data_IF_459851666456
#
_entry.id   IF_459851666456
#
_cell.length_a   1.000
_cell.length_b   1.000
_cell.length_c   1.000
_cell.angle_alpha   90.00
_cell.angle_beta   90.00
_cell.angle_gamma   90.00
#
_symmetry.space_group_name_H-M   'P 1'
#
loop_
_entity.id
_entity.type
_entity.pdbx_description
1 polymer ?
#
# COMPACT_ATOMS: atom_id res chain seq x y z
N UNK A 1 -4.53 4.74 18.84
CA UNK A 1 -5.23 5.91 18.11
C UNK A 1 -6.31 5.23 18.65
N UNK A 2 -7.17 6.31 18.66
CA UNK A 2 -8.48 6.35 19.45
C UNK A 2 -9.49 6.33 18.15
N UNK A 3 -10.25 5.43 18.45
CA UNK A 3 -11.28 4.84 17.15
C UNK A 3 -12.51 5.88 17.16
N UNK A 4 -12.67 6.70 18.20
CA UNK A 4 -13.36 8.10 17.86
C UNK A 4 -12.70 8.84 17.13
N UNK A 5 -11.19 9.45 16.84
CA UNK A 5 -11.13 10.29 15.80
C UNK A 5 -11.30 9.62 14.60
N UNK A 6 -11.27 8.76 13.86
CA UNK A 6 -11.33 7.79 13.21
C UNK A 6 -13.05 7.83 12.54
N UNK A 7 -13.86 7.75 13.19
CA UNK A 7 -15.45 7.80 12.98
C UNK A 7 -15.76 9.70 12.66
N UNK A 8 -14.88 10.72 13.01
CA UNK A 8 -14.62 12.26 12.68
C UNK A 8 -13.91 11.90 11.10
N UNK A 9 -13.31 11.50 10.89
CA UNK A 9 -12.84 11.25 9.18
C UNK A 9 -14.05 10.60 8.57
N UNK A 10 -15.25 10.37 9.02
CA UNK A 10 -16.30 9.85 8.09
C UNK A 10 -17.04 10.92 7.34
N UNK A 11 -16.52 11.20 5.94
CA UNK A 11 -16.99 12.32 5.52
C UNK A 11 -18.48 11.63 4.32
N UNK A 12 -18.95 12.47 3.35
CA UNK A 12 -20.24 12.03 2.51
C UNK A 12 -19.54 11.67 1.28
N UNK A 13 -17.93 11.15 1.50
CA UNK A 13 -17.38 10.01 0.26
C UNK A 13 -16.77 8.83 0.92
N UNK A 14 -16.86 9.11 2.37
CA UNK A 14 -16.07 7.74 3.11
C UNK A 14 -16.91 7.24 4.31
N UNK A 15 -17.60 5.92 3.88
CA UNK A 15 -18.34 5.45 5.28
C UNK A 15 -17.52 4.22 5.91
N UNK A 16 -17.06 4.81 6.61
CA UNK A 16 -16.20 4.02 8.14
C UNK A 16 -17.23 3.32 8.75
N UNK A 17 -16.89 2.20 8.35
CA UNK A 17 -17.41 0.68 9.72
C UNK A 17 -16.52 0.10 10.58
N UNK A 18 -16.89 0.04 11.59
CA UNK A 18 -15.61 -0.66 12.95
C UNK A 18 -16.89 -1.60 13.27
N UNK A 19 -16.13 -2.56 13.32
CA UNK A 19 -16.39 -4.16 13.90
C UNK A 19 -14.94 -4.73 14.92
N UNK A 20 -15.90 -5.48 15.68
CA UNK A 20 -15.18 -5.24 16.81
C UNK A 20 -15.29 -7.24 16.45
N UNK A 21 -13.40 -7.97 16.26
CA UNK A 21 -13.18 -9.09 16.27
C UNK A 21 -12.94 -9.50 17.60
N UNK A 22 -14.62 -10.50 18.24
CA UNK A 22 -14.90 -10.95 18.82
C UNK A 22 -14.82 -12.37 18.76
N UNK A 23 -14.35 -13.39 19.97
CA UNK A 23 -14.35 -15.05 20.11
C UNK A 23 -13.46 -15.94 19.41
N UNK A 24 -13.29 -16.46 18.98
CA UNK A 24 -12.29 -17.27 18.19
C UNK A 24 -12.33 -17.93 16.52
N UNK A 25 -13.78 -17.18 16.43
CA UNK A 25 -13.87 -17.23 14.99
C UNK A 25 -13.90 -16.12 14.41
N UNK A 26 -13.18 -15.32 13.50
CA UNK A 26 -13.37 -14.16 13.04
C UNK A 26 -14.07 -14.25 11.64
N UNK A 27 -14.42 -15.14 10.78
CA UNK A 27 -14.79 -15.40 9.91
C UNK A 27 -16.50 -14.75 9.63
N UNK A 28 -17.15 -14.82 10.48
CA UNK A 28 -18.58 -14.47 10.16
C UNK A 28 -18.33 -13.10 10.39
N UNK A 29 -17.61 -11.75 10.69
CA UNK A 29 -17.06 -10.70 10.65
C UNK A 29 -16.65 -10.66 9.72
N UNK A 30 -16.01 -10.82 8.94
CA UNK A 30 -15.31 -10.65 7.60
C UNK A 30 -16.27 -11.46 6.22
N UNK A 31 -16.91 -12.06 6.49
CA UNK A 31 -18.08 -12.62 5.72
C UNK A 31 -18.98 -11.30 5.83
N UNK A 32 -19.19 -10.72 6.59
CA UNK A 32 -20.51 -9.84 6.71
C UNK A 32 -19.51 -8.77 6.06
N UNK A 33 -18.16 -8.44 5.79
CA UNK A 33 -17.66 -7.52 5.21
C UNK A 33 -17.25 -7.79 3.90
N UNK A 34 -17.32 -8.75 3.56
CA UNK A 34 -17.30 -9.53 1.96
C UNK A 34 -18.67 -9.20 1.62
N UNK A 35 -20.01 -9.25 2.37
CA UNK A 35 -21.12 -8.84 2.10
C UNK A 35 -21.29 -7.67 1.39
N UNK A 36 -20.76 -7.25 2.53
CA UNK A 36 -20.73 -5.16 2.07
C UNK A 36 -19.98 -4.50 0.91
N UNK A 37 -18.97 -5.36 0.50
CA UNK A 37 -18.40 -5.41 -0.45
C UNK A 37 -17.12 -4.49 -0.20
N UNK A 38 -16.55 -4.17 1.02
CA UNK A 38 -15.09 -3.90 1.74
C UNK A 38 -13.78 -3.81 1.27
N UNK A 39 -13.24 -3.13 0.76
CA UNK A 39 -11.86 -3.22 -0.03
C UNK A 39 -10.70 -2.75 0.89
N UNK A 40 -10.97 -1.76 1.38
CA UNK A 40 -9.98 -1.24 2.72
C UNK A 40 -9.77 -1.67 4.22
N UNK A 41 -9.40 -1.85 4.94
CA UNK A 41 -9.63 -2.36 6.09
C UNK A 41 -8.11 -1.81 6.95
N UNK A 42 -8.26 -1.46 8.33
CA UNK A 42 -7.79 -1.11 9.10
C UNK A 42 -8.05 -1.94 10.04
N UNK A 43 -6.62 -2.61 10.40
CA UNK A 43 -7.18 -3.72 11.45
C UNK A 43 -5.83 -3.58 12.49
N UNK A 44 -6.38 -3.17 14.06
CA UNK A 44 -6.14 -3.40 15.04
C UNK A 44 -6.43 -4.60 16.25
N UNK A 45 -5.17 -5.25 15.98
CA UNK A 45 -4.90 -6.36 16.48
C UNK A 45 -3.66 -6.97 17.45
N UNK A 46 -4.16 -7.23 18.36
CA UNK A 46 -2.63 -8.22 19.56
C UNK A 46 -1.97 -9.15 18.64
N UNK A 47 -0.37 -8.89 18.86
CA UNK A 47 0.24 -10.06 18.44
C UNK A 47 -0.25 -11.30 18.03
N UNK A 48 -0.54 -11.87 19.30
CA UNK A 48 -1.16 -13.44 19.54
C UNK A 48 -2.13 -13.57 18.43
N UNK A 49 -2.79 -12.84 18.16
CA UNK A 49 -4.19 -13.11 17.65
C UNK A 49 -4.02 -12.88 15.56
N UNK A 50 -2.47 -12.18 15.19
CA UNK A 50 -2.27 -11.93 14.09
C UNK A 50 -2.66 -12.69 13.03
N UNK A 51 -2.01 -13.71 13.49
CA UNK A 51 -1.91 -15.07 12.14
C UNK A 51 -3.18 -15.56 12.22
N UNK A 52 -4.43 -15.90 12.93
CA UNK A 52 -5.33 -16.33 13.07
C UNK A 52 -6.16 -15.33 12.75
N UNK A 53 -6.24 -14.29 12.58
CA UNK A 53 -6.64 -13.53 11.72
C UNK A 53 -6.35 -13.42 10.35
N UNK A 54 -5.48 -13.31 9.47
CA UNK A 54 -4.68 -13.56 8.53
C UNK A 54 -4.78 -14.88 7.82
N UNK A 55 -5.13 -15.90 8.75
CA UNK A 55 -5.66 -17.01 8.29
C UNK A 55 -7.22 -16.88 7.85
N UNK A 56 -7.88 -16.55 8.74
CA UNK A 56 -9.64 -16.31 8.62
C UNK A 56 -9.96 -15.55 7.23
N UNK A 57 -9.18 -14.12 7.07
CA UNK A 57 -9.40 -13.47 6.05
C UNK A 57 -8.88 -14.44 4.57
N UNK A 58 -7.77 -14.66 4.42
CA UNK A 58 -7.29 -15.76 3.91
C UNK A 58 -8.59 -16.33 3.01
N UNK A 59 -9.17 -17.58 3.91
CA UNK A 59 -10.11 -18.66 4.19
C UNK A 59 -11.37 -17.79 3.37
N UNK A 60 -11.77 -16.94 3.99
CA UNK A 60 -13.15 -15.92 3.02
C UNK A 60 -12.71 -15.42 1.94
N UNK A 61 -11.64 -15.29 1.35
CA UNK A 61 -11.20 -14.42 0.12
C UNK A 61 -11.15 -13.26 0.66
N UNK A 62 -10.66 -12.64 1.48
CA UNK A 62 -10.31 -10.80 1.71
C UNK A 62 -8.60 -10.98 1.42
N UNK A 63 -8.10 -11.46 1.05
CA UNK A 63 -6.18 -12.01 0.73
C UNK A 63 -6.21 -11.60 -0.71
N UNK A 64 -7.04 -10.93 -1.62
CA UNK A 64 -6.74 -10.87 -3.07
C UNK A 64 -5.88 -9.18 -3.84
N UNK A 65 -5.88 -9.19 -4.50
CA UNK A 65 -5.20 -7.43 -5.22
C UNK A 65 -6.33 -6.63 -5.03
N UNK A 66 -7.62 -6.49 -4.98
CA UNK A 66 -8.89 -5.83 -4.89
C UNK A 66 -8.40 -5.36 -3.59
N UNK A 67 -7.99 -5.80 -2.54
CA UNK A 67 -8.10 -5.63 -0.86
C UNK A 67 -6.63 -4.72 -0.85
N UNK A 68 -6.85 -3.66 0.16
CA UNK A 68 -6.00 -3.42 0.90
C UNK A 68 -6.03 -3.18 2.24
N UNK A 69 -4.87 -3.78 2.96
CA UNK A 69 -4.56 -3.63 4.65
C UNK A 69 -3.57 -2.59 4.94
N UNK A 70 -4.41 -2.38 6.53
CA UNK A 70 -3.14 -1.09 7.23
C UNK A 70 -3.23 -2.02 8.82
N UNK A 71 -1.98 -2.53 8.82
CA UNK A 71 -1.87 -2.96 10.12
C UNK A 71 -1.28 -2.17 11.15
N UNK A 72 -2.35 -1.96 12.47
CA UNK A 72 -1.43 -1.06 13.75
C UNK A 72 -0.52 -1.91 14.68
N UNK A 73 -0.91 -2.98 14.27
CA UNK A 73 0.22 -3.93 15.03
C UNK A 73 1.84 -4.10 14.65
N UNK A 74 2.35 -3.93 15.16
CA UNK A 74 4.01 -3.80 15.28
C UNK A 74 5.01 -5.03 14.77
N UNK A 75 4.26 -6.47 15.18
CA UNK A 75 4.85 -7.26 15.17
C UNK A 75 4.28 -8.20 13.41
N UNK A 76 3.27 -7.10 12.93
CA UNK A 76 3.04 -7.83 11.53
C UNK A 76 4.36 -8.22 10.34
N UNK A 77 5.04 -7.84 10.45
CA UNK A 77 6.38 -8.38 9.83
C UNK A 77 7.41 -9.57 10.53
N UNK A 78 7.24 -9.60 11.50
CA UNK A 78 7.66 -10.70 12.57
C UNK A 78 7.01 -11.85 12.56
N UNK A 79 5.74 -12.01 11.35
CA UNK A 79 4.91 -13.35 11.21
C UNK A 79 5.45 -13.74 9.85
N UNK A 80 4.61 -15.13 9.99
CA UNK A 80 4.83 -15.83 8.79
C UNK A 80 3.81 -15.41 7.73
N UNK A 81 4.64 -14.27 6.70
CA UNK A 81 3.68 -13.94 5.95
C UNK A 81 3.89 -14.44 4.10
N UNK A 82 4.87 -15.47 4.49
CA UNK A 82 4.80 -16.26 2.95
C UNK A 82 3.64 -16.48 2.02
N UNK A 83 2.70 -17.17 2.96
CA UNK A 83 1.13 -17.51 2.29
C UNK A 83 0.31 -16.31 1.84
N UNK A 84 0.83 -15.45 1.99
CA UNK A 84 0.13 -13.90 1.30
C UNK A 84 0.47 -13.23 0.15
N UNK A 85 2.49 -13.21 -0.03
CA UNK A 85 3.24 -12.71 -0.60
C UNK A 85 2.18 -12.61 -1.97
N UNK A 86 1.78 -13.47 -2.69
CA UNK A 86 1.59 -13.71 -3.97
C UNK A 86 0.15 -13.80 -4.36
N UNK A 87 -0.80 -13.31 -3.15
CA UNK A 87 -1.95 -13.08 -3.08
C UNK A 87 -2.53 -11.59 -4.26
N UNK A 88 -1.27 -10.59 -4.75
CA UNK A 88 -1.44 -9.22 -5.02
C UNK A 88 -2.21 -8.43 -3.52
N UNK A 89 -2.43 -8.86 -2.61
CA UNK A 89 -3.62 -7.81 -1.91
C UNK A 89 -1.99 -7.13 -1.16
N UNK A 90 -2.43 -5.75 -0.94
CA UNK A 90 -1.34 -4.41 -0.66
C UNK A 90 -1.32 -4.79 0.95
N UNK A 91 -0.73 -4.78 2.20
CA UNK A 91 -0.29 -5.07 3.26
C UNK A 91 0.93 -3.93 3.57
N UNK A 92 0.08 -2.68 4.20
CA UNK A 92 0.96 -1.58 4.86
C UNK A 92 1.18 -2.35 6.47
N UNK A 93 2.17 -2.35 7.12
CA UNK A 93 2.22 -1.89 8.57
C UNK A 93 3.49 -1.37 9.48
N UNK A 94 3.46 -1.58 10.16
CA UNK A 94 4.79 -0.09 11.23
C UNK A 94 5.87 -1.05 11.90
N UNK A 95 7.13 -0.86 12.18
CA UNK A 95 7.75 -1.45 12.87
C UNK A 95 8.52 -0.21 13.86
N UNK A 96 9.16 -0.99 15.01
CA UNK A 96 10.07 0.39 15.66
C UNK A 96 11.35 -0.37 15.49
N UNK A 97 12.10 -0.78 14.90
CA UNK A 97 12.87 -1.44 14.99
C UNK A 97 14.31 -0.74 14.02
N UNK A 98 15.08 0.10 14.55
CA UNK A 98 16.09 1.39 13.48
C UNK A 98 17.51 0.44 12.50
N UNK A 99 17.05 -0.25 12.57
CA UNK A 99 18.43 -1.21 11.68
C UNK A 99 19.20 -2.31 13.03
N UNK A 100 19.05 -4.03 12.42
CA UNK A 100 19.65 -4.73 12.63
C UNK A 100 21.49 -4.41 11.94
N UNK A 101 22.20 -3.73 13.05
CA UNK A 101 23.07 -3.47 12.61
C UNK A 101 24.41 -4.01 13.54
N UNK A 102 23.94 -4.21 14.86
CA UNK A 102 25.15 -4.59 15.96
C UNK A 102 25.01 -5.76 16.18
N UNK A 103 26.63 -6.67 16.20
CA UNK A 103 26.54 -7.89 16.43
C UNK A 103 25.65 -8.74 17.61
N UNK A 104 25.73 -8.02 18.29
CA UNK A 104 24.94 -8.19 19.92
C UNK A 104 23.46 -8.80 19.83
N UNK A 105 23.15 -8.02 18.70
CA UNK A 105 21.28 -8.69 18.01
C UNK A 105 21.58 -9.84 17.18
N UNK A 106 22.74 -9.99 16.18
CA UNK A 106 23.19 -11.49 15.25
C UNK A 106 22.92 -12.39 16.19
N UNK A 107 23.66 -12.66 17.18
CA UNK A 107 23.50 -13.38 18.59
C UNK A 107 22.55 -13.50 18.81
N UNK A 108 21.98 -12.74 19.48
CA UNK A 108 20.26 -12.72 20.28
C UNK A 108 19.17 -13.21 19.36
N UNK A 109 18.90 -12.60 18.46
CA UNK A 109 18.15 -12.49 17.08
C UNK A 109 18.42 -14.51 16.42
N UNK A 110 20.11 -15.20 16.44
CA UNK A 110 20.10 -16.50 16.23
C UNK A 110 19.68 -17.22 17.00
N UNK A 111 19.19 -17.28 18.43
CA UNK A 111 18.80 -17.89 19.40
C UNK A 111 17.39 -17.75 19.40
N UNK A 112 16.50 -17.05 18.84
CA UNK A 112 15.15 -17.41 18.75
C UNK A 112 14.25 -17.45 17.74
N UNK A 113 13.54 -17.92 17.41
CA UNK A 113 13.44 -17.80 15.82
C UNK A 113 12.02 -17.06 15.82
N UNK A 114 11.22 -16.57 17.03
CA UNK A 114 10.24 -15.57 16.91
C UNK A 114 10.08 -14.22 17.65
N UNK A 115 11.10 -13.75 17.68
CA UNK A 115 11.20 -12.43 18.66
C UNK A 115 10.42 -11.48 17.76
N UNK A 116 9.28 -11.14 18.78
CA UNK A 116 8.41 -10.08 19.04
C UNK A 116 8.81 -8.62 19.86
N UNK A 117 8.06 -7.56 19.42
CA UNK A 117 8.16 -6.35 19.75
C UNK A 117 8.70 -6.24 21.45
N UNK A 118 7.49 -7.22 22.16
CA UNK A 118 7.76 -7.14 23.44
C UNK A 118 8.68 -7.42 24.20
N UNK A 119 9.61 -8.26 23.53
CA UNK A 119 11.09 -9.03 23.59
C UNK A 119 12.30 -7.69 23.92
N UNK A 120 11.70 -7.09 23.23
CA UNK A 120 13.03 -5.67 22.61
C UNK A 120 12.64 -4.56 23.60
N UNK A 121 11.68 -4.26 23.61
CA UNK A 121 10.79 -3.29 24.78
C UNK A 121 11.52 -3.86 25.97
N UNK A 122 11.27 -5.42 26.47
CA UNK A 122 11.90 -5.26 28.15
C UNK A 122 13.43 -5.79 28.16
N UNK A 123 14.30 -6.00 26.78
CA UNK A 123 15.58 -5.51 26.87
C UNK A 123 16.04 -4.04 27.41
N UNK A 124 14.94 -3.15 26.45
CA UNK A 124 15.45 -1.68 26.47
C UNK A 124 15.09 -1.54 27.98
N UNK A 125 14.05 -1.58 28.21
CA UNK A 125 13.54 -1.17 29.94
C UNK A 125 14.89 -1.71 31.06
N UNK A 126 15.13 -2.92 30.73
CA UNK A 126 16.55 -3.28 31.37
C UNK A 126 17.40 -2.59 31.59
N UNK A 127 17.83 -2.16 30.05
CA UNK A 127 19.07 -1.09 29.77
C UNK A 127 18.34 0.23 30.41
N UNK A 128 17.42 0.93 30.48
CA UNK A 128 17.08 2.23 30.80
C UNK A 128 17.42 1.96 32.94
N UNK A 129 17.14 1.38 33.09
CA UNK A 129 17.24 1.15 34.57
C UNK A 129 18.28 0.62 35.03
N UNK A 130 19.05 -0.01 34.15
CA UNK A 130 20.87 -0.44 34.30
C UNK A 130 21.33 0.88 34.69
N UNK A 131 21.31 1.31 33.14
CA UNK A 131 22.08 2.87 34.00
C UNK A 131 21.74 4.08 34.12
N UNK A 132 20.58 3.59 34.81
CA UNK A 132 20.02 4.81 35.50
C UNK A 132 20.33 4.38 37.12
N UNK A 133 20.83 3.17 37.39
CA UNK A 133 20.97 2.43 38.38
C UNK A 133 22.78 3.21 38.59
N UNK A 134 23.38 2.74 37.62
CA UNK A 134 24.62 3.31 37.46
C UNK A 134 24.41 4.25 38.24
N UNK A 135 24.25 5.54 37.84
CA UNK A 135 23.88 6.88 38.45
C UNK A 135 23.84 7.38 40.01
N UNK A 136 23.51 5.98 40.52
CA UNK A 136 22.90 6.28 42.07
C UNK A 136 24.34 4.96 42.38
N UNK A 137 25.09 5.94 43.13
CA UNK A 137 26.66 5.76 43.75
C UNK A 137 25.91 4.86 44.86
N UNK A 138 25.51 3.80 45.13
CA UNK A 138 24.78 3.20 46.28
C UNK A 138 24.86 1.21 46.14
N UNK A 139 24.77 0.97 47.35
CA UNK A 139 23.78 -0.87 47.39
C UNK A 139 23.12 -0.33 47.98
N UNK A 140 22.25 -1.28 47.00
CA UNK A 140 20.57 -1.78 46.90
C UNK A 140 20.03 -2.45 48.40
N UNK A 141 20.23 -2.11 49.14
CA UNK A 141 19.70 -2.84 50.85
C UNK A 141 19.17 -1.46 51.08
N UNK A 142 17.56 -1.93 51.33
CA UNK A 142 16.97 -1.14 51.90
C UNK A 142 15.61 -2.09 52.01
N UNK A 143 15.12 -2.51 53.41
CA UNK A 143 13.73 -2.84 53.28
C UNK A 143 12.65 -1.73 53.90
N UNK A 144 11.54 -1.93 52.78
CA UNK A 144 10.77 -0.63 52.51
C UNK A 144 9.47 -1.79 53.33
N UNK A 145 8.27 -1.51 54.06
CA UNK A 145 6.94 -1.62 54.47
C UNK A 145 6.06 -1.39 53.78
N UNK A 146 5.15 -1.68 52.90
CA UNK A 146 3.89 -1.18 52.01
C UNK A 146 2.74 -0.67 53.24
N UNK A 147 3.06 -1.22 54.44
CA UNK A 147 1.57 -0.74 55.36
C UNK A 147 2.24 0.67 55.79
N UNK A 148 3.51 1.01 55.80
CA UNK A 148 4.00 1.99 56.81
C UNK A 148 4.57 3.04 55.89
N UNK A 149 4.01 2.76 54.73
CA UNK A 149 4.13 3.87 53.38
C UNK A 149 5.00 4.37 53.30
N UNK A 150 6.55 3.51 53.86
CA UNK A 150 7.58 3.99 53.58
C UNK A 150 8.40 4.05 52.20
N UNK A 151 8.28 5.21 51.81
CA UNK A 151 9.36 5.30 50.38
C UNK A 151 10.69 5.03 51.04
N UNK A 152 11.45 4.80 49.46
CA UNK A 152 12.94 4.31 49.41
C UNK A 152 13.69 5.55 49.21
N UNK A 153 14.67 6.08 49.92
CA UNK A 153 14.71 7.57 49.51
C UNK A 153 15.57 7.70 48.54
N UNK A 154 15.90 7.20 47.53
CA UNK A 154 17.07 7.30 46.48
C UNK A 154 15.47 6.78 45.36
N UNK A 155 14.75 6.25 45.13
CA UNK A 155 13.62 6.36 44.44
C UNK A 155 12.81 7.66 43.25
N UNK A 156 13.04 8.86 44.08
CA UNK A 156 12.79 9.46 43.05
C UNK A 156 14.05 10.32 42.39
N UNK A 157 15.03 10.11 43.02
CA UNK A 157 16.46 10.33 42.52
C UNK A 157 16.72 9.39 40.77
N UNK A 158 16.03 7.61 41.54
CA UNK A 158 15.85 7.31 40.02
C UNK A 158 15.50 7.26 39.26
N UNK A 159 14.32 7.76 39.92
CA UNK A 159 13.02 7.88 38.26
C UNK A 159 13.40 8.76 37.81
N UNK A 160 13.95 10.46 38.36
CA UNK A 160 14.70 11.49 37.51
C UNK A 160 15.88 11.19 36.83
N UNK A 161 16.97 10.01 37.01
CA UNK A 161 17.40 9.51 36.07
C UNK A 161 17.15 8.11 35.01
N UNK A 162 16.47 7.93 35.34
CA UNK A 162 15.22 7.35 34.42
C UNK A 162 14.41 7.96 33.04
N UNK A 163 14.36 9.13 33.37
CA UNK A 163 13.48 10.33 32.64
C UNK A 163 14.36 10.84 32.12
N UNK A 164 15.69 11.44 32.57
CA UNK A 164 16.29 12.50 32.05
C UNK A 164 17.42 11.40 31.60
N UNK A 165 18.11 10.48 31.44
CA UNK A 165 18.98 10.30 30.90
C UNK A 165 19.11 9.44 29.32
N UNK A 166 19.93 10.02 28.35
CA UNK A 166 19.32 9.41 27.07
C UNK A 166 20.18 8.37 26.47
N UNK A 167 19.28 7.58 26.45
CA UNK A 167 20.03 6.18 26.22
C UNK A 167 19.24 5.62 24.77
N UNK A 168 20.74 4.99 24.09
CA UNK A 168 20.29 4.18 22.77
C UNK A 168 19.78 2.96 23.01
N UNK A 169 18.36 2.57 22.83
CA UNK A 169 17.87 1.06 22.95
C UNK A 169 18.00 0.57 20.94
N UNK A 170 17.60 -0.80 21.52
CA UNK A 170 17.11 -1.67 20.19
C UNK A 170 16.31 -0.85 19.45
N UNK A 171 15.02 -0.49 20.19
CA UNK A 171 14.06 0.34 19.66
C UNK A 171 14.34 1.52 19.12
N UNK A 172 15.67 2.05 19.39
CA UNK A 172 16.34 3.17 18.84
C UNK A 172 16.56 4.01 20.59
N UNK A 173 16.03 5.91 20.08
CA UNK A 173 16.21 6.67 21.73
C UNK A 173 15.17 6.56 22.30
N UNK A 174 15.76 5.96 23.77
CA UNK A 174 14.66 6.12 24.92
C UNK A 174 14.77 7.21 25.86
N UNK A 175 13.92 8.41 25.14
CA UNK A 175 13.90 9.90 25.63
C UNK A 175 12.43 9.84 26.39
N UNK A 176 12.40 10.03 27.96
CA UNK A 176 10.79 10.66 28.30
C UNK A 176 10.62 11.85 28.57
N UNK A 177 9.46 12.16 28.54
CA UNK A 177 8.61 13.29 29.24
C UNK A 177 8.73 13.40 30.63
N UNK A 178 8.43 14.63 30.45
CA UNK A 178 7.63 14.53 32.30
C UNK A 178 7.08 13.64 32.99
N UNK A 179 5.98 12.85 32.32
CA UNK A 179 5.13 12.34 32.44
C UNK A 179 5.53 10.72 32.45
N UNK A 180 6.81 10.66 31.86
CA UNK A 180 7.46 9.59 31.72
C UNK A 180 7.30 8.74 30.41
N UNK A 181 6.24 9.38 29.19
CA UNK A 181 5.94 8.70 27.99
C UNK A 181 7.39 9.27 27.05
N UNK A 182 7.40 8.08 26.32
CA UNK A 182 7.98 8.30 25.19
C UNK A 182 8.27 9.22 24.11
N UNK A 183 8.79 10.21 23.93
CA UNK A 183 9.01 11.50 23.14
C UNK A 183 9.15 11.42 21.49
N UNK A 184 10.67 10.92 21.17
CA UNK A 184 11.26 10.84 19.98
C UNK A 184 10.85 9.09 19.92
N UNK A 185 9.64 8.72 19.40
CA UNK A 185 9.30 7.94 18.72
C UNK A 185 9.19 7.73 17.16
N UNK A 186 10.08 7.07 16.93
CA UNK A 186 10.32 6.93 15.34
C UNK A 186 9.52 5.25 15.09
N UNK A 187 8.82 5.03 13.51
CA UNK A 187 8.73 4.07 13.27
C UNK A 187 8.70 3.95 11.82
N UNK A 188 9.24 2.59 11.00
CA UNK A 188 9.20 2.45 9.80
C UNK A 188 7.99 1.98 9.08
N UNK A 189 7.59 2.13 7.89
CA UNK A 189 6.09 2.31 7.58
C UNK A 189 6.88 1.12 6.48
N UNK A 190 6.40 -0.61 6.15
CA UNK A 190 6.82 -1.36 5.68
C UNK A 190 5.62 -1.85 5.06
N UNK A 191 5.77 -2.28 3.52
CA UNK A 191 4.75 -3.01 2.24
C UNK A 191 5.22 -4.33 2.11
N UNK A 192 4.19 -4.61 2.33
CA UNK A 192 4.38 -6.08 1.65
C UNK A 192 4.61 -6.05 -0.09
N UNK A 193 5.91 -6.99 0.14
CA UNK A 193 5.88 -7.16 -1.31
C UNK A 193 6.50 -8.78 -2.15
N UNK A 194 6.42 -9.38 -2.80
CA UNK A 194 6.73 -11.02 -3.45
C UNK A 194 7.95 -11.25 -2.81
N UNK A 195 9.12 -9.90 -2.33
CA UNK A 195 10.63 -10.52 -1.83
C UNK A 195 10.32 -10.27 -0.05
N UNK A 196 9.20 -9.69 0.76
CA UNK A 196 8.82 -9.65 1.75
C UNK A 196 8.53 -7.83 2.10
N UNK A 197 8.78 -7.93 3.85
CA UNK A 197 8.13 -6.11 4.24
C UNK A 197 9.34 -5.51 3.43
N UNK A 198 8.99 -4.72 2.45
CA UNK A 198 9.86 -3.77 2.05
C UNK A 198 9.79 -1.97 2.96
N UNK A 199 10.83 -1.59 3.17
CA UNK A 199 10.79 -0.35 3.28
C UNK A 199 10.40 0.53 2.64
N UNK A 200 8.95 1.07 2.94
CA UNK A 200 8.73 2.36 2.01
C UNK A 200 8.52 4.07 2.50
N UNK A 201 8.81 4.46 4.00
CA UNK A 201 9.16 5.50 4.76
C UNK A 201 9.40 5.36 5.98
N UNK A 202 9.29 6.24 6.80
CA UNK A 202 9.79 6.99 7.90
C UNK A 202 8.55 7.64 8.69
N UNK A 203 8.49 7.43 9.93
CA UNK A 203 7.41 8.24 10.70
C UNK A 203 8.04 8.28 11.81
N UNK A 204 8.26 10.03 11.57
CA UNK A 204 8.53 10.39 13.15
C UNK A 204 8.29 11.67 13.84
N UNK A 205 8.37 11.98 14.74
CA UNK A 205 7.20 12.88 15.53
C UNK A 205 6.14 13.67 14.21
N UNK A 206 5.17 12.95 14.62
CA UNK A 206 3.87 13.26 13.80
C UNK A 206 4.27 13.42 12.26
N UNK A 207 5.32 13.56 11.98
CA UNK A 207 6.13 13.34 10.01
C UNK A 207 6.24 12.32 9.36
N UNK A 208 4.94 11.64 8.35
CA UNK A 208 5.55 10.88 7.35
C UNK A 208 6.30 10.97 6.63
N UNK A 209 7.53 10.82 6.26
CA UNK A 209 8.45 10.52 5.19
C UNK A 209 8.62 9.46 4.06
N UNK A 210 7.75 9.58 2.95
CA UNK A 210 7.82 8.57 2.20
C UNK A 210 8.73 8.17 1.24
N UNK A 211 9.47 7.40 1.25
CA UNK A 211 10.64 7.22 0.50
C UNK A 211 10.27 5.59 -0.08
N UNK A 212 9.39 5.73 -0.87
CA UNK A 212 9.46 3.95 -1.85
C UNK A 212 10.36 4.50 -2.64
N UNK A 213 11.03 3.84 -2.64
CA UNK A 213 12.58 3.44 -3.06
C UNK A 213 11.87 2.76 -4.52
N UNK A 214 12.28 3.76 -5.86
CA UNK A 214 12.03 3.18 -6.76
C UNK A 214 12.06 1.70 -7.18
N UNK A 215 11.06 0.66 -7.09
CA UNK A 215 11.44 -0.27 -7.83
C UNK A 215 12.07 0.22 -9.12
N UNK A 216 12.89 0.33 -9.51
CA UNK A 216 13.42 -0.58 -10.85
C UNK A 216 12.35 -1.70 -11.08
N UNK A 217 11.34 -1.43 -11.56
CA UNK A 217 10.90 -3.05 -12.12
C UNK A 217 11.48 -3.83 -12.37
N UNK A 218 11.88 -5.20 -11.45
CA UNK A 218 13.50 -5.93 -11.17
C UNK A 218 12.80 -6.33 -12.46
N UNK A 219 13.89 -6.35 -13.72
CA UNK A 219 13.68 -6.27 -14.88
C UNK A 219 12.90 -6.93 -15.24
N UNK A 220 11.87 -6.53 -15.97
CA UNK A 220 10.63 -6.93 -16.36
C UNK A 220 10.92 -8.58 -16.37
N UNK A 221 10.42 -9.08 -15.41
CA UNK A 221 10.86 -10.93 -14.88
C UNK A 221 10.63 -11.39 -16.30
N UNK A 222 11.73 -12.91 -16.99
CA UNK A 222 11.27 -13.02 -18.35
C UNK A 222 10.07 -13.55 -18.97
N UNK A 223 8.81 -13.38 -17.76
CA UNK A 223 8.18 -13.56 -18.42
C UNK A 223 6.94 -12.41 -17.90
N UNK A 224 6.93 -11.11 -18.28
CA UNK A 224 5.95 -10.55 -18.35
C UNK A 224 4.71 -10.85 -18.27
N UNK A 225 3.54 -11.11 -17.26
CA UNK A 225 2.38 -11.22 -16.96
C UNK A 225 1.45 -11.53 -18.47
N UNK A 226 1.62 -10.48 -19.36
CA UNK A 226 1.03 -10.15 -20.93
C UNK A 226 1.76 -11.00 -21.51
N UNK A 227 3.20 -11.38 -21.67
CA UNK A 227 3.95 -12.29 -22.51
C UNK A 227 3.03 -13.78 -23.12
N UNK A 228 3.32 -13.75 -24.33
CA UNK A 228 2.30 -14.88 -25.02
C UNK A 228 1.13 -14.72 -25.35
N UNK A 229 0.59 -13.26 -25.02
CA UNK A 229 -0.99 -12.85 -25.03
C UNK A 229 -1.23 -12.10 -25.70
N UNK A 230 -2.71 -12.41 -26.48
CA UNK A 230 -3.15 -11.78 -27.73
C UNK A 230 -4.44 -10.65 -27.20
N UNK A 231 -3.85 -9.33 -27.30
CA UNK A 231 -4.58 -8.12 -26.65
C UNK A 231 -5.73 -7.83 -28.35
N UNK A 232 -6.80 -7.62 -28.01
CA UNK A 232 -7.87 -7.16 -29.15
C UNK A 232 -7.97 -5.79 -29.00
N UNK A 233 -7.45 -4.88 -29.93
CA UNK A 233 -7.39 -3.09 -29.67
C UNK A 233 -8.21 -2.77 -30.54
N UNK A 234 -9.32 -1.52 -30.19
CA UNK A 234 -10.25 -0.56 -30.71
C UNK A 234 -9.47 0.18 -30.70
N UNK A 235 -9.77 0.69 -32.81
CA UNK A 235 -8.95 2.11 -32.70
C UNK A 235 -9.83 2.76 -33.99
N UNK A 236 -9.79 3.98 -33.79
CA UNK A 236 -10.75 4.70 -34.68
C UNK A 236 -9.58 5.56 -35.89
N UNK A 237 -10.04 5.65 -37.50
CA UNK A 237 -9.54 6.05 -38.47
C UNK A 237 -9.33 7.52 -38.11
N UNK A 238 -8.30 8.01 -37.68
CA UNK A 238 -8.20 9.79 -37.08
C UNK A 238 -6.19 9.91 -37.41
N UNK A 239 -6.46 10.27 -38.20
CA UNK A 239 -5.21 11.08 -38.99
C UNK A 239 -4.81 12.27 -37.74
N UNK A 240 -3.37 12.05 -37.33
CA UNK A 240 -2.73 10.98 -37.52
C UNK A 240 -2.12 10.17 -36.31
N UNK A 241 -3.35 9.87 -36.17
CA UNK A 241 -2.97 8.42 -34.72
C UNK A 241 -3.32 7.59 -35.65
N UNK A 242 -3.90 7.46 -36.43
CA UNK A 242 -4.39 5.96 -36.97
C UNK A 242 -4.88 5.82 -38.06
N UNK A 243 -4.57 5.45 -39.56
CA UNK A 243 -4.97 5.56 -40.97
C UNK A 243 -4.49 4.40 -41.72
N UNK A 244 -4.85 4.47 -43.19
CA UNK A 244 -4.04 3.22 -43.90
C UNK A 244 -3.02 3.66 -44.78
N UNK A 245 -2.15 2.46 -44.09
CA UNK A 245 -0.76 2.46 -45.01
C UNK A 245 -0.78 2.70 -46.25
N UNK A 246 -0.21 3.39 -46.94
CA UNK A 246 0.40 3.59 -48.64
C UNK A 246 1.24 2.58 -49.06
N UNK A 247 0.28 1.42 -49.26
CA UNK A 247 1.49 0.69 -50.30
C UNK A 247 1.16 0.38 -51.81
N UNK A 248 2.13 -0.27 -52.49
CA UNK A 248 1.74 -0.37 -53.44
C UNK A 248 1.07 -2.61 -53.68
N UNK A 249 1.41 -2.95 -52.34
CA UNK A 249 1.03 -4.07 -52.45
C UNK A 249 -0.48 -4.42 -51.58
N UNK A 250 -1.30 -5.29 -51.50
CA UNK A 250 -2.88 -5.96 -50.59
C UNK A 250 -1.40 -6.22 -49.19
N UNK A 251 -1.89 -5.51 -48.21
CA UNK A 251 -1.89 -5.50 -46.84
C UNK A 251 -3.00 -6.02 -46.02
N UNK A 252 -2.53 -6.97 -45.45
CA UNK A 252 -3.48 -7.65 -44.55
C UNK A 252 -3.48 -7.79 -43.08
N UNK A 253 -4.31 -7.68 -42.15
CA UNK A 253 -4.03 -7.61 -40.70
C UNK A 253 -3.71 -6.14 -40.23
N UNK A 254 -3.03 -6.28 -39.41
CA UNK A 254 -2.65 -5.22 -38.56
C UNK A 254 -1.82 -4.39 -39.41
N UNK A 255 -0.84 -4.99 -40.89
CA UNK A 255 -0.27 -4.28 -41.49
C UNK A 255 -0.91 -3.31 -42.44
N UNK A 256 -2.25 -3.33 -42.63
CA UNK A 256 -2.88 -2.01 -43.07
C UNK A 256 -2.78 -0.93 -42.23
N UNK A 257 -2.52 -0.66 -41.27
CA UNK A 257 -2.48 0.52 -40.63
C UNK A 257 -1.32 0.70 -40.11
N UNK A 258 -0.92 2.32 -40.08
CA UNK A 258 -0.10 3.35 -39.50
C UNK A 258 -0.47 4.77 -39.09
N UNK A 259 0.08 5.06 -38.16
CA UNK A 259 -0.04 6.55 -37.12
C UNK A 259 0.63 5.83 -36.03
N UNK A 260 0.74 7.78 -35.18
CA UNK A 260 1.35 8.03 -33.74
C UNK A 260 0.58 6.35 -32.96
N UNK A 261 -0.63 6.25 -33.09
CA UNK A 261 -1.36 5.20 -31.82
C UNK A 261 -1.30 3.80 -32.11
N UNK A 262 -0.70 3.98 -33.31
CA UNK A 262 -0.23 1.94 -34.04
C UNK A 262 1.19 1.55 -33.41
N UNK A 263 2.10 2.91 -34.23
CA UNK A 263 3.51 2.17 -33.31
C UNK A 263 3.91 2.66 -32.32
N UNK A 264 3.15 3.25 -31.15
CA UNK A 264 3.36 3.53 -29.82
C UNK A 264 2.58 2.06 -29.42
N UNK A 265 1.52 1.18 -29.83
CA UNK A 265 1.06 -0.15 -28.70
C UNK A 265 2.40 -1.25 -29.87
N UNK A 266 2.83 -1.11 -31.12
CA UNK A 266 3.57 -2.15 -31.36
C UNK A 266 4.89 -1.91 -30.48
N UNK A 267 5.41 -0.80 -30.52
CA UNK A 267 6.39 -0.47 -29.08
C UNK A 267 6.52 -0.82 -27.99
N UNK A 268 5.03 -0.85 -27.39
CA UNK A 268 4.49 -1.47 -26.11
C UNK A 268 4.70 -3.15 -26.21
N UNK A 269 4.20 -3.52 -27.15
CA UNK A 269 3.77 -5.10 -27.28
C UNK A 269 5.17 -5.68 -27.72
N UNK A 270 6.33 -5.42 -28.36
CA UNK A 270 7.69 -5.52 -28.29
C UNK A 270 8.72 -5.97 -26.87
N UNK A 271 8.24 -4.36 -26.17
CA UNK A 271 8.89 -4.11 -24.83
C UNK A 271 7.98 -5.40 -24.06
N UNK A 272 6.84 -5.84 -23.38
CA UNK A 272 6.35 -6.46 -22.63
C UNK A 272 5.84 -7.87 -23.14
N UNK A 273 6.14 -8.48 -24.42
CA UNK A 273 6.32 -9.31 -25.39
C UNK A 273 4.95 -10.02 -25.41
N UNK A 274 4.03 -9.13 -25.62
CA UNK A 274 2.55 -9.16 -25.89
C UNK A 274 2.38 -9.19 -27.65
N UNK A 275 1.06 -9.63 -27.58
CA UNK A 275 0.76 -9.30 -29.40
C UNK A 275 -0.67 -8.75 -29.01
N UNK A 276 -0.71 -7.51 -30.40
CA UNK A 276 -1.83 -6.97 -30.39
C UNK A 276 -2.99 -7.55 -31.69
N UNK A 277 -3.87 -7.17 -32.03
CA UNK A 277 -5.00 -7.07 -33.40
C UNK A 277 -5.73 -5.79 -33.22
N UNK A 278 -5.50 -4.85 -34.31
CA UNK A 278 -6.52 -3.75 -34.12
C UNK A 278 -7.63 -4.17 -35.11
N UNK A 279 -9.01 -3.90 -33.97
CA UNK A 279 -10.14 -3.26 -34.88
C UNK A 279 -10.32 -2.15 -34.96
N UNK A 280 -10.31 -1.49 -36.23
CA UNK A 280 -11.23 -0.15 -36.32
C UNK A 280 -12.62 -0.42 -36.51
N UNK A 281 -13.02 0.72 -35.59
CA UNK A 281 -14.40 1.01 -35.39
C UNK A 281 -15.13 2.21 -35.40
N UNK A 282 -16.29 2.04 -35.97
CA UNK A 282 -16.83 3.64 -36.10
C UNK A 282 -17.83 3.98 -34.84
N UNK A 283 -17.88 3.07 -33.83
CA UNK A 283 -19.09 3.20 -32.32
C UNK A 283 -18.17 4.95 -32.25
N UNK A 284 -19.38 5.60 -31.46
CA UNK A 284 -19.24 6.89 -30.83
C UNK A 284 -18.48 6.28 -29.00
N UNK A 285 -18.10 7.14 -28.58
CA UNK A 285 -16.82 6.93 -27.65
C UNK A 285 -17.61 6.35 -26.34
N UNK A 286 -19.23 6.65 -26.00
CA UNK A 286 -19.41 6.33 -25.31
C UNK A 286 -19.46 6.30 -23.87
N UNK A 287 -20.49 6.35 -22.69
CA UNK A 287 -20.08 6.31 -21.45
C UNK A 287 -21.36 5.59 -21.31
N UNK A 288 -21.78 6.06 -19.54
CA UNK A 288 -22.65 5.72 -18.93
C UNK A 288 -24.20 6.47 -19.37
N UNK A 289 -25.29 5.97 -19.78
CA UNK A 289 -26.32 6.27 -19.57
C UNK A 289 -27.32 6.26 -18.20
N UNK A 290 -27.64 7.26 -17.54
CA UNK A 290 -28.51 7.27 -16.25
C UNK A 290 -29.57 7.03 -16.51
N UNK A 291 -30.36 6.85 -17.33
CA UNK A 291 -31.80 6.55 -17.74
C UNK A 291 -31.99 5.43 -17.78
N UNK A 292 -31.16 4.50 -18.91
CA UNK A 292 -30.98 3.09 -18.91
C UNK A 292 -30.28 2.21 -18.03
N UNK A 293 -29.40 2.85 -17.43
CA UNK A 293 -28.53 2.27 -16.36
C UNK A 293 -27.77 1.39 -17.06
N UNK A 294 -26.92 1.86 -18.53
CA UNK A 294 -26.28 1.03 -19.17
C UNK A 294 -25.72 1.95 -19.77
N UNK A 295 -23.75 1.04 -20.07
CA UNK A 295 -23.26 1.56 -21.12
C UNK A 295 -23.29 1.62 -22.39
N UNK A 296 -22.50 2.53 -23.48
CA UNK A 296 -22.74 2.35 -24.72
C UNK A 296 -21.10 2.64 -25.02
N UNK A 297 -21.02 2.41 -26.73
CA UNK A 297 -20.07 2.84 -27.37
C UNK A 297 -18.92 2.04 -26.88
N UNK A 298 -17.66 2.32 -26.93
CA UNK A 298 -16.48 1.90 -26.70
C UNK A 298 -16.30 1.53 -25.51
N UNK A 299 -16.89 2.46 -24.66
CA UNK A 299 -16.78 2.12 -23.08
C UNK A 299 -17.59 0.66 -22.84
N UNK A 300 -18.74 0.28 -23.49
CA UNK A 300 -19.62 -0.68 -23.22
C UNK A 300 -18.46 -2.02 -23.93
N UNK A 301 -17.92 -1.73 -24.44
CA UNK A 301 -17.08 -3.04 -25.71
C UNK A 301 -16.40 -3.24 -24.53
N UNK A 302 -15.22 -2.02 -24.14
CA UNK A 302 -14.09 -2.75 -22.92
C UNK A 302 -15.27 -3.10 -21.43
N UNK A 303 -15.95 -2.97 -21.34
CA UNK A 303 -16.63 -3.22 -20.01
C UNK A 303 -17.25 -4.87 -20.18
N UNK A 304 -17.55 -4.77 -21.20
CA UNK A 304 -18.34 -6.58 -21.46
C UNK A 304 -17.10 -7.21 -22.33
N UNK A 305 -15.48 -6.76 -22.26
CA UNK A 305 -14.81 -7.73 -22.19
C UNK A 305 -14.56 -7.99 -24.28
N UNK A 306 -15.15 -7.77 -24.86
CA UNK A 306 -15.21 -7.57 -26.26
C UNK A 306 -14.00 -7.14 -26.67
N UNK A 307 -13.16 -6.00 -26.21
CA UNK A 307 -12.12 -5.54 -26.72
C UNK A 307 -11.53 -5.48 -25.22
N UNK A 308 -9.95 -6.02 -25.14
CA UNK A 308 -9.04 -5.62 -24.10
C UNK A 308 -8.87 -3.80 -24.12
N UNK A 309 -8.14 -3.48 -25.19
CA UNK A 309 -7.74 -1.72 -25.40
C UNK A 309 -8.76 -0.98 -25.44
N UNK A 310 -8.59 0.28 -25.87
CA UNK A 310 -9.19 1.40 -26.76
C UNK A 310 -8.37 2.02 -26.78
N UNK A 311 -8.10 2.71 -27.96
CA UNK A 311 -6.89 3.86 -28.39
C UNK A 311 -7.79 4.61 -29.69
N UNK A 312 -8.10 6.12 -29.03
CA UNK A 312 -8.55 7.10 -29.10
C UNK A 312 -8.29 8.28 -28.92
N UNK A 313 -8.45 9.08 -29.19
CA UNK A 313 -8.26 10.73 -28.82
C UNK A 313 -9.72 10.88 -27.58
N UNK A 314 -9.50 10.11 -26.58
CA UNK A 314 -10.51 9.61 -25.62
C UNK A 314 -10.37 10.46 -24.23
N UNK A 315 -11.19 11.26 -24.01
CA UNK A 315 -11.05 12.46 -23.08
C UNK A 315 -11.44 11.38 -21.84
N UNK A 316 -10.98 11.47 -21.36
CA UNK A 316 -10.75 10.95 -19.63
C UNK A 316 -11.78 12.10 -18.60
N UNK A 317 -13.11 11.49 -18.38
CA UNK A 317 -14.32 12.04 -18.13
C UNK A 317 -14.81 11.19 -16.54
N UNK A 318 -15.16 11.94 -15.77
CA UNK A 318 -15.62 11.40 -14.53
C UNK A 318 -16.78 10.42 -14.57
N UNK A 319 -17.40 10.87 -15.94
CA UNK A 319 -18.64 9.29 -16.21
C UNK A 319 -18.00 8.13 -16.54
N UNK A 320 -16.85 8.52 -17.81
CA UNK A 320 -16.21 7.23 -18.17
C UNK A 320 -15.45 6.71 -16.87
N UNK A 321 -14.89 7.06 -16.00
CA UNK A 321 -14.27 6.56 -14.91
C UNK A 321 -14.84 5.85 -14.01
N UNK A 322 -16.11 5.84 -14.09
CA UNK A 322 -17.15 5.06 -12.98
C UNK A 322 -16.99 3.69 -13.76
N UNK A 323 -17.10 3.51 -15.18
CA UNK A 323 -17.53 2.50 -15.80
C UNK A 323 -16.20 1.46 -16.34
N UNK A 324 -14.76 2.22 -16.81
CA UNK A 324 -13.46 1.64 -16.91
C UNK A 324 -12.34 2.84 -16.41
N UNK A 325 -11.35 1.89 -16.54
CA UNK A 325 -10.08 2.60 -15.81
C UNK A 325 -9.53 3.10 -17.33
N UNK A 326 -8.86 4.09 -16.38
CA UNK A 326 -7.65 4.94 -17.59
C UNK A 326 -6.25 4.70 -17.51
N UNK A 327 -5.35 4.68 -18.21
CA UNK A 327 -3.74 4.90 -17.75
C UNK A 327 -3.80 6.46 -17.35
N UNK A 328 -2.63 7.02 -17.63
CA UNK A 328 -2.05 8.07 -16.93
C UNK A 328 -1.96 8.64 -18.55
N UNK A 329 -2.44 9.85 -18.87
CA UNK A 329 -2.78 10.55 -19.89
C UNK A 329 -1.42 10.99 -20.33
N UNK A 330 -1.42 10.54 -21.40
CA UNK A 330 0.34 10.51 -22.28
C UNK A 330 0.23 11.67 -23.20
N UNK A 331 -0.68 12.32 -23.30
CA UNK A 331 -1.18 13.86 -23.93
C UNK A 331 -1.71 14.73 -23.77
N UNK A 332 -1.56 15.68 -22.93
CA UNK A 332 -2.24 17.19 -22.25
C UNK A 332 -2.75 18.16 -23.32
N UNK A 333 -4.04 18.00 -23.79
CA UNK A 333 -4.37 18.82 -24.37
C UNK A 333 -5.48 19.93 -24.03
N UNK A 334 -5.87 21.16 -24.18
CA UNK A 334 -7.10 22.16 -24.00
C UNK A 334 -7.84 22.53 -24.85
N UNK A 335 -9.12 23.54 -24.42
CA UNK A 335 -9.59 23.93 -24.88
C UNK A 335 -9.44 24.96 -26.32
N UNK A 336 -8.66 25.11 -27.42
CA UNK A 336 -8.68 26.39 -28.48
C UNK A 336 -9.56 26.54 -29.42
N UNK A 337 -9.70 27.74 -29.65
CA UNK A 337 -10.56 28.24 -30.39
C UNK A 337 -10.13 28.39 -32.21
N UNK A 338 -10.00 27.71 -32.92
CA UNK A 338 -9.45 28.24 -34.66
C UNK A 338 -10.67 29.06 -35.20
N UNK A 339 -10.28 29.97 -35.44
CA UNK A 339 -10.76 30.76 -36.49
C UNK A 339 -9.88 31.20 -37.62
N UNK A 340 -10.70 31.42 -38.62
CA UNK A 340 -10.25 31.85 -40.31
C UNK A 340 -9.56 33.02 -40.10
N UNK A 341 -8.30 33.42 -40.12
CA UNK A 341 -7.08 34.21 -40.60
C UNK A 341 -8.52 35.42 -41.23
N UNK A 342 -8.65 36.77 -40.74
CA UNK A 342 -9.68 37.85 -41.47
C UNK A 342 -9.00 37.91 -42.80
N UNK A 343 -9.35 37.84 -43.47
CA UNK A 343 -9.10 38.37 -45.09
C UNK A 343 -8.66 40.44 -45.03
N UNK A 344 -7.92 40.56 -45.42
CA UNK A 344 -7.53 42.10 -45.28
C UNK A 344 -8.41 42.51 -46.38
N UNK A 345 -8.88 43.95 -46.10
CA UNK A 345 -10.08 44.39 -47.07
C UNK A 345 -9.52 45.38 -47.79
#
# INVERSE_FOLDING_TARGET
>A
MRATNLLQMASNRLTVSIRELSGKDYRDVLINAKKNSYNNFVVDCPSKKLEQFLRHAQQVGLMADEHSYIFLSLDLFNTNLTPYRYGGVNMTGFQIIKQVKDEIETNFAAQFEDIKIKQFLIFDAVKVFYEALKMINMTIESRVDCINFQSWNYGSSLLNFMKTNKINGITGPLVFDAFGQRSDVFMNVLELTPAGGQLMGEWKVNNLTITRPFMTIPDISEESIMKNQTFKILVEMVEPYCYLKESATTLEGNARYEGFAIELFEKLADMLGFTCEFEVTNMSYGGWDKDLNVSYGVVREIETEKADFAIFDFTITAERQKVIDFLTPFMSLGISILYKEPSKQ
#
